data_IF_007787377124
#
_entry.id   IF_007787377124
#
_cell.length_a   1.000
_cell.length_b   1.000
_cell.length_c   1.000
_cell.angle_alpha   90.00
_cell.angle_beta   90.00
_cell.angle_gamma   90.00
#
_symmetry.space_group_name_H-M   'P 1'
#
loop_
_entity.id
_entity.type
_entity.pdbx_description
1 polymer ?
#
# COMPACT_ATOMS: atom_id res chain seq x y z
N UNK A 1 4.38 -11.33 -10.80
CA UNK A 1 4.37 -12.74 -9.87
C UNK A 1 2.67 -12.93 -9.82
N UNK A 2 2.82 -13.85 -8.47
CA UNK A 2 1.31 -13.42 -8.31
C UNK A 2 1.51 -12.51 -6.67
N UNK A 3 0.59 -12.07 -6.68
CA UNK A 3 -0.44 -11.17 -5.53
C UNK A 3 -0.20 -11.80 -4.20
N UNK A 4 0.26 -11.44 -3.17
CA UNK A 4 -0.52 -11.77 -1.53
C UNK A 4 -2.20 -11.42 -1.57
N UNK A 5 -2.58 -12.17 -2.09
CA UNK A 5 -4.18 -11.73 -2.25
C UNK A 5 -4.77 -13.47 -2.33
N UNK A 6 -5.14 -13.93 -1.41
CA UNK A 6 -5.60 -15.23 -1.68
C UNK A 6 -6.99 -15.21 -0.96
N UNK A 7 -7.99 -15.85 -1.77
CA UNK A 7 -9.40 -16.21 -1.58
C UNK A 7 -9.46 -17.32 -1.06
N UNK A 8 -9.87 -17.31 0.35
CA UNK A 8 -10.00 -18.75 1.38
C UNK A 8 -10.99 -18.99 1.57
N UNK A 9 -12.05 -19.92 0.74
CA UNK A 9 -13.33 -20.13 1.19
C UNK A 9 -14.45 -19.02 1.00
N UNK A 10 -14.52 -18.81 2.48
CA UNK A 10 -14.95 -17.75 3.02
C UNK A 10 -14.27 -16.60 3.60
N UNK A 11 -13.56 -15.86 3.26
CA UNK A 11 -12.48 -15.20 3.77
C UNK A 11 -11.53 -14.38 2.29
N UNK A 12 -11.29 -13.28 2.24
CA UNK A 12 -10.42 -13.27 1.60
C UNK A 12 -9.05 -12.13 2.35
N UNK A 13 -7.80 -12.87 2.25
CA UNK A 13 -6.79 -12.61 3.03
C UNK A 13 -5.45 -11.52 2.14
N UNK A 14 -5.68 -10.40 2.53
CA UNK A 14 -4.53 -9.50 1.72
C UNK A 14 -3.18 -9.08 2.20
N UNK A 15 -1.86 -8.90 2.37
CA UNK A 15 -1.04 -8.44 2.22
C UNK A 15 -0.70 -7.10 1.05
N UNK A 16 -0.10 -5.53 1.92
CA UNK A 16 -0.70 -4.14 1.04
C UNK A 16 0.87 -4.11 1.74
N UNK A 17 1.57 -2.94 1.09
CA UNK A 17 2.57 -2.26 1.37
C UNK A 17 2.05 -0.43 0.97
N UNK A 18 2.28 0.09 1.89
CA UNK A 18 1.64 1.59 1.67
C UNK A 18 2.88 2.96 2.25
N UNK A 19 2.84 3.80 1.38
CA UNK A 19 4.10 4.92 1.45
C UNK A 19 3.41 5.90 2.44
N UNK A 20 3.55 6.27 3.67
CA UNK A 20 3.92 7.74 4.26
C UNK A 20 4.77 8.53 3.72
N UNK A 21 3.94 9.72 2.38
CA UNK A 21 5.23 10.83 1.97
C UNK A 21 4.41 12.07 3.18
N UNK A 22 5.13 12.73 3.85
CA UNK A 22 4.92 13.85 4.33
C UNK A 22 5.85 15.12 3.65
N UNK A 23 4.85 15.88 3.12
CA UNK A 23 5.58 17.47 2.65
C UNK A 23 4.85 18.45 3.28
N UNK A 24 5.98 19.35 3.74
CA UNK A 24 4.87 21.24 4.20
C UNK A 24 3.66 20.54 5.36
N UNK A 25 4.17 19.57 6.02
CA UNK A 25 3.48 19.22 7.35
C UNK A 25 1.50 18.67 6.75
N UNK A 26 2.08 18.21 5.66
CA UNK A 26 1.32 17.93 4.94
C UNK A 26 1.30 16.29 4.75
N UNK A 27 0.14 15.47 4.51
CA UNK A 27 0.34 13.72 4.25
C UNK A 27 -0.47 13.23 2.92
N UNK A 28 0.50 12.84 1.99
CA UNK A 28 0.12 12.20 0.78
C UNK A 28 -1.18 10.78 1.08
N UNK A 29 -2.88 10.95 0.80
CA UNK A 29 -3.59 10.45 0.66
C UNK A 29 -4.00 10.17 -0.63
N UNK A 30 -4.45 9.02 -1.07
CA UNK A 30 -5.20 8.66 -2.50
C UNK A 30 -6.70 8.52 -1.85
N UNK A 31 -7.70 9.10 -3.11
CA UNK A 31 -9.25 8.90 -3.15
C UNK A 31 -9.54 8.47 -4.41
N UNK A 32 -10.11 6.99 -4.30
CA UNK A 32 -10.98 6.73 -5.89
C UNK A 32 -11.75 7.87 -6.05
N UNK A 33 -12.44 7.93 -7.32
CA UNK A 33 -13.46 8.73 -7.43
C UNK A 33 -14.88 8.15 -7.21
N UNK A 34 -14.71 7.10 -6.88
CA UNK A 34 -16.42 6.45 -6.78
C UNK A 34 -16.02 5.66 -5.30
N UNK A 35 -15.29 6.55 -4.60
CA UNK A 35 -15.12 6.21 -2.83
C UNK A 35 -14.77 7.50 -2.20
N UNK A 36 -15.53 7.14 -0.74
CA UNK A 36 -15.88 8.10 0.12
C UNK A 36 -14.50 8.22 1.02
N UNK A 37 -13.42 7.52 0.89
CA UNK A 37 -12.24 6.48 1.91
C UNK A 37 -11.29 6.91 1.44
N UNK A 38 -10.25 7.41 1.98
CA UNK A 38 -8.76 7.96 1.96
C UNK A 38 -8.21 6.76 2.40
N UNK A 39 -6.76 6.47 1.80
CA UNK A 39 -6.09 4.96 1.65
C UNK A 39 -4.49 6.08 1.66
N UNK A 40 -3.46 5.43 2.16
CA UNK A 40 -2.16 6.10 1.40
C UNK A 40 -1.71 5.09 0.17
N UNK A 41 -1.18 5.79 -0.58
CA UNK A 41 -0.19 4.97 -1.65
C UNK A 41 0.28 3.85 -1.51
N UNK A 42 0.55 2.61 -2.80
CA UNK A 42 1.14 1.72 -2.63
C UNK A 42 0.22 0.54 -3.19
N UNK A 43 0.71 -0.40 -2.74
CA UNK A 43 -0.10 -1.74 -3.11
C UNK A 43 -0.03 -2.87 -2.45
N UNK A 44 -0.58 -4.07 -3.71
CA UNK A 44 0.09 -5.63 -3.04
C UNK A 44 1.64 -6.11 -3.23
N UNK A 45 1.78 -6.42 -2.48
CA UNK A 45 2.86 -7.17 -2.51
C UNK A 45 3.09 -8.50 -3.18
N UNK A 46 3.78 -8.54 -3.78
CA UNK A 46 3.78 -10.59 -4.78
C UNK A 46 5.07 -11.19 -3.86
N UNK A 47 4.47 -12.25 -4.32
CA UNK A 47 5.14 -13.37 -3.45
C UNK A 47 6.88 -13.62 -4.11
N UNK A 48 7.50 -13.57 -3.02
CA UNK A 48 8.85 -13.35 -3.36
C UNK A 48 9.30 -12.13 -3.22
N UNK A 49 8.38 -11.06 -3.45
CA UNK A 49 9.30 -9.70 -3.60
C UNK A 49 9.45 -9.03 -2.31
N UNK A 50 10.24 -8.25 -2.24
CA UNK A 50 10.95 -7.89 -0.99
C UNK A 50 9.87 -6.39 -0.98
N UNK A 51 8.91 -6.21 0.36
CA UNK A 51 8.52 -4.61 0.46
C UNK A 51 8.77 -3.38 -0.04
N UNK A 52 9.95 -3.30 -0.02
CA UNK A 52 10.50 -2.07 -0.22
C UNK A 52 10.36 -1.86 -2.09
N UNK A 53 10.61 -2.85 -2.81
CA UNK A 53 10.84 -2.96 -4.28
C UNK A 53 9.03 -3.23 -4.81
N UNK A 54 8.41 -3.64 -3.87
CA UNK A 54 6.73 -3.82 -4.15
C UNK A 54 6.52 -1.98 -4.18
N UNK A 55 6.70 -1.58 -3.26
CA UNK A 55 6.42 -0.43 -2.74
C UNK A 55 6.82 0.80 -3.88
N UNK A 56 8.55 0.88 -4.28
CA UNK A 56 8.78 1.79 -5.15
C UNK A 56 7.96 0.77 -6.58
N UNK A 57 7.89 -0.08 -7.46
CA UNK A 57 7.29 -0.64 -7.96
C UNK A 57 5.97 0.12 -7.93
N UNK A 58 4.69 0.45 -7.31
CA UNK A 58 3.00 0.79 -7.05
C UNK A 58 3.37 2.22 -7.11
N UNK A 59 4.56 2.81 -6.48
CA UNK A 59 4.59 4.04 -6.78
C UNK A 59 4.74 4.60 -7.57
N UNK A 60 5.76 3.88 -8.88
CA UNK A 60 5.69 4.74 -10.16
C UNK A 60 4.72 4.17 -11.38
N UNK A 61 4.09 2.99 -10.72
CA UNK A 61 2.91 2.98 -11.43
C UNK A 61 1.60 3.27 -11.26
N UNK A 62 0.95 3.84 -9.90
CA UNK A 62 0.26 4.37 -9.43
C UNK A 62 0.37 6.26 -9.86
N UNK A 63 1.47 6.52 -9.38
CA UNK A 63 1.79 7.96 -9.19
C UNK A 63 3.19 8.42 -10.24
N UNK A 64 3.78 7.89 -10.76
CA UNK A 64 4.65 8.15 -11.96
C UNK A 64 6.09 8.42 -10.97
N UNK A 65 5.86 8.54 -10.12
CA UNK A 65 7.08 8.96 -9.12
C UNK A 65 8.35 8.35 -8.96
N UNK A 66 9.30 8.66 -8.95
CA UNK A 66 10.31 7.36 -7.65
C UNK A 66 10.58 7.91 -6.45
N UNK A 67 10.64 6.78 -5.80
CA UNK A 67 11.07 7.05 -4.22
C UNK A 67 12.12 6.32 -4.00
N UNK A 68 12.54 7.17 -2.67
CA UNK A 68 13.41 5.81 -1.43
C UNK A 68 12.19 5.67 -0.73
N UNK A 69 12.33 4.10 -0.47
CA UNK A 69 11.86 3.50 0.79
C UNK A 69 12.83 3.92 2.18
N UNK A 70 12.05 4.18 3.35
CA UNK A 70 13.00 4.41 4.76
C UNK A 70 12.51 2.97 5.67
N UNK A 71 12.49 3.59 7.10
CA UNK A 71 12.46 2.99 8.07
C UNK A 71 10.63 2.26 8.01
N UNK A 72 10.14 1.53 7.88
CA UNK A 72 8.84 0.83 9.01
C UNK A 72 8.08 1.80 9.64
N UNK A 73 7.03 1.91 9.50
CA UNK A 73 7.05 2.99 10.98
C UNK A 73 5.65 1.87 11.26
N UNK A 74 4.31 1.44 10.68
CA UNK A 74 3.68 0.67 11.31
C UNK A 74 3.36 -0.56 10.53
N UNK A 75 2.56 -1.40 11.43
CA UNK A 75 1.96 -2.31 10.53
C UNK A 75 0.54 -2.69 11.31
N UNK A 76 -0.38 -2.44 10.36
CA UNK A 76 -1.55 -2.62 10.49
C UNK A 76 -2.83 -3.67 10.38
N UNK A 77 -3.35 -4.19 10.94
CA UNK A 77 -4.68 -4.93 11.01
C UNK A 77 -5.67 -4.30 10.32
N UNK A 78 -6.40 -4.69 9.18
CA UNK A 78 -7.27 -3.85 8.28
C UNK A 78 -8.66 -5.02 7.93
N UNK A 79 -10.03 -4.90 8.17
CA UNK A 79 -10.99 -5.36 8.06
C UNK A 79 -12.02 -5.20 7.32
N UNK A 80 -12.51 -4.86 6.56
CA UNK A 80 -13.27 -4.82 5.13
C UNK A 80 -13.91 -5.58 4.55
N UNK A 81 -15.08 -5.47 3.44
CA UNK A 81 -15.55 -6.07 2.69
C UNK A 81 -15.02 -6.07 1.13
N UNK A 82 -14.44 -7.49 0.72
CA UNK A 82 -13.96 -7.47 -0.44
C UNK A 82 -15.12 -7.86 -1.42
N UNK A 83 -15.89 -7.44 -1.78
CA UNK A 83 -17.31 -8.09 -2.53
C UNK A 83 -18.09 -8.32 -1.57
N UNK A 84 -18.45 -9.76 -1.45
CA UNK A 84 -19.85 -10.57 -0.68
C UNK A 84 -18.58 -11.11 0.35
N UNK A 85 -17.13 -10.84 0.77
CA UNK A 85 -16.86 -12.08 1.60
C UNK A 85 -16.15 -10.49 2.28
N UNK A 86 -15.50 -11.04 3.70
CA UNK A 86 -14.76 -10.46 4.64
C UNK A 86 -13.10 -10.58 3.97
N UNK A 87 -12.48 -9.56 4.20
CA UNK A 87 -10.91 -9.18 4.04
C UNK A 87 -10.65 -8.84 5.41
N UNK A 88 -9.26 -9.75 5.51
CA UNK A 88 -8.30 -9.66 6.31
C UNK A 88 -7.07 -9.32 5.92
N UNK A 89 -6.65 -7.49 5.80
CA UNK A 89 -5.57 -7.39 5.32
C UNK A 89 -4.61 -6.73 6.74
N UNK A 90 -3.41 -7.28 6.18
CA UNK A 90 -2.23 -6.66 6.71
C UNK A 90 -1.66 -5.76 6.30
N UNK A 91 -1.72 -4.37 6.16
CA UNK A 91 -0.45 -3.35 5.72
C UNK A 91 0.32 -2.95 6.41
N UNK A 92 1.63 -2.93 6.05
CA UNK A 92 2.72 -2.07 5.85
C UNK A 92 2.86 -1.17 5.87
N UNK A 93 3.39 0.16 6.66
CA UNK A 93 3.39 1.41 6.44
C UNK A 93 4.48 2.15 6.43
N UNK A 94 5.35 2.49 5.66
CA UNK A 94 6.57 2.78 4.94
C UNK A 94 6.80 4.53 5.59
N UNK A 95 7.59 5.40 5.65
CA UNK A 95 8.24 6.15 5.75
C UNK A 95 8.75 6.61 4.42
N UNK A 96 8.76 7.59 3.62
CA UNK A 96 8.87 7.68 2.06
C UNK A 96 9.25 8.97 1.96
N UNK A 97 10.57 8.91 0.78
CA UNK A 97 10.89 10.49 0.39
C UNK A 97 10.66 10.42 -1.15
N UNK A 98 10.95 11.17 -1.82
CA UNK A 98 10.58 11.67 -3.39
C UNK A 98 12.25 11.39 -3.66
N UNK A 99 12.02 10.54 -4.67
CA UNK A 99 13.39 10.76 -5.45
C UNK A 99 14.58 11.78 -5.94
N UNK A 100 13.60 12.64 -6.58
CA UNK A 100 13.97 14.25 -6.95
C UNK A 100 14.28 15.37 -5.95
N UNK A 101 13.78 15.14 -4.97
CA UNK A 101 13.50 15.98 -4.07
C UNK A 101 15.14 16.88 -3.16
N UNK A 102 16.33 16.70 -3.92
CA UNK A 102 17.01 16.71 -3.61
C UNK A 102 17.95 18.23 -4.47
#
# INVERSE_FOLDING_TARGET
MSDILFKIENYVFSCRVAGIYIRDSKVLLQKPNNDTRYAFPGGHIELGEINEDALICEFKEEIGAGIKVKKIKWAAEIFFSWGDKPCHQICLYYMIELADDT
#
